data_IF_347495808416
#
_entry.id   IF_347495808416
#
_cell.length_a   1.000
_cell.length_b   1.000
_cell.length_c   1.000
_cell.angle_alpha   90.00
_cell.angle_beta   90.00
_cell.angle_gamma   90.00
#
_symmetry.space_group_name_H-M   'P 1'
#
loop_
_entity.id
_entity.type
_entity.pdbx_description
1 polymer ?
#
# COMPACT_ATOMS: atom_id res chain seq x y z
N UNK A 1 -11.91 -8.79 -16.79
CA UNK A 1 -12.10 -7.26 -17.13
C UNK A 1 -12.26 -6.23 -16.15
N UNK A 2 -11.81 -5.48 -15.36
CA UNK A 2 -12.00 -4.34 -14.73
C UNK A 2 -12.49 -3.21 -14.75
N UNK A 3 -12.82 -2.71 -16.12
CA UNK A 3 -12.99 -1.44 -16.40
C UNK A 3 -13.69 -0.67 -16.77
N UNK A 4 -14.78 -1.33 -16.97
CA UNK A 4 -16.20 -0.80 -17.45
C UNK A 4 -17.30 -0.47 -16.69
N UNK A 5 -17.83 0.56 -16.81
CA UNK A 5 -19.01 0.89 -15.60
C UNK A 5 -19.90 -0.14 -15.70
N UNK A 6 -20.25 -0.77 -16.57
CA UNK A 6 -20.99 -1.95 -16.08
C UNK A 6 -20.64 -3.62 -15.75
N UNK A 7 -19.70 -3.39 -16.17
CA UNK A 7 -18.85 -4.52 -14.70
C UNK A 7 -18.68 -4.36 -13.81
N UNK A 8 -18.24 -2.93 -13.41
CA UNK A 8 -18.61 -2.43 -12.05
C UNK A 8 -19.91 -2.72 -11.34
N UNK A 9 -21.06 -2.07 -12.21
CA UNK A 9 -22.22 -2.20 -11.08
C UNK A 9 -22.54 -3.63 -11.08
N UNK A 10 -22.11 -4.30 -12.29
CA UNK A 10 -22.68 -5.54 -12.04
C UNK A 10 -21.97 -6.68 -10.56
N UNK A 11 -20.28 -6.38 -10.91
CA UNK A 11 -20.12 -7.08 -9.94
C UNK A 11 -20.53 -6.36 -8.33
N UNK A 12 -20.65 -4.58 -8.21
CA UNK A 12 -20.99 -4.43 -6.93
C UNK A 12 -22.09 -4.56 -6.55
N UNK A 13 -23.72 -5.47 -7.70
CA UNK A 13 -24.68 -6.16 -7.53
C UNK A 13 -24.22 -6.96 -6.62
N UNK A 14 -23.31 -8.04 -7.64
CA UNK A 14 -23.24 -9.45 -6.62
C UNK A 14 -22.00 -9.31 -5.64
N UNK A 15 -21.67 -8.39 -5.21
CA UNK A 15 -21.20 -8.98 -3.68
C UNK A 15 -22.00 -7.86 -2.71
N UNK A 16 -23.19 -7.51 -2.63
CA UNK A 16 -23.94 -6.88 -2.13
C UNK A 16 -23.79 -5.03 -1.73
N UNK A 17 -23.31 -4.20 -2.96
CA UNK A 17 -23.24 -3.26 -3.02
C UNK A 17 -24.89 -2.68 -3.88
N UNK A 18 -25.06 -1.26 -4.10
CA UNK A 18 -26.22 -0.82 -4.28
C UNK A 18 -25.35 0.56 -5.23
N UNK A 19 -26.58 0.95 -6.02
CA UNK A 19 -26.26 2.20 -6.80
C UNK A 19 -26.03 3.87 -5.77
N UNK A 20 -26.08 3.85 -4.71
CA UNK A 20 -26.16 4.61 -3.87
C UNK A 20 -24.53 4.56 -3.12
N UNK A 21 -23.97 2.96 -3.32
CA UNK A 21 -22.37 3.38 -3.39
C UNK A 21 -21.65 3.31 -4.11
N UNK A 22 -22.35 3.38 -5.53
CA UNK A 22 -21.65 4.18 -6.25
C UNK A 22 -21.29 5.93 -6.65
N UNK A 23 -22.56 6.07 -6.09
CA UNK A 23 -22.52 7.48 -5.59
C UNK A 23 -22.02 8.07 -4.64
N UNK A 24 -21.72 7.28 -3.56
CA UNK A 24 -20.59 7.49 -2.46
C UNK A 24 -19.30 7.85 -2.93
N UNK A 25 -18.80 6.82 -3.67
CA UNK A 25 -17.30 6.31 -4.32
C UNK A 25 -17.36 7.82 -5.30
N UNK A 26 -17.92 7.94 -6.23
CA UNK A 26 -18.02 9.07 -7.03
C UNK A 26 -17.39 10.07 -6.14
N UNK A 27 -19.11 11.00 -5.29
CA UNK A 27 -18.66 11.45 -4.08
C UNK A 27 -17.13 11.76 -3.22
N UNK A 28 -16.83 10.65 -3.19
CA UNK A 28 -15.12 10.73 -2.59
C UNK A 28 -14.32 11.12 -3.79
N UNK A 29 -14.15 10.55 -4.40
CA UNK A 29 -13.27 10.81 -5.64
C UNK A 29 -13.23 12.26 -6.17
N UNK A 30 -14.37 12.86 -6.02
CA UNK A 30 -14.41 14.67 -6.39
C UNK A 30 -13.91 15.22 -5.12
N UNK A 31 -14.38 14.82 -4.04
CA UNK A 31 -13.82 15.65 -2.77
C UNK A 31 -12.26 15.28 -2.93
N UNK A 32 -11.65 14.09 -3.29
CA UNK A 32 -10.52 13.99 -3.23
C UNK A 32 -9.75 15.07 -4.58
N UNK A 33 -10.31 14.82 -5.61
CA UNK A 33 -9.80 15.71 -6.85
C UNK A 33 -9.38 17.45 -6.44
N UNK A 34 -10.56 17.91 -5.51
CA UNK A 34 -10.51 19.12 -5.08
C UNK A 34 -9.46 20.06 -4.01
N UNK A 35 -9.05 18.49 -3.33
CA UNK A 35 -7.80 18.69 -2.44
C UNK A 35 -6.77 18.64 -2.47
N UNK A 36 -6.26 17.60 -3.87
CA UNK A 36 -5.10 17.63 -4.26
C UNK A 36 -4.48 18.88 -4.19
N UNK A 37 -2.89 18.79 -3.63
CA UNK A 37 -2.17 19.92 -3.64
C UNK A 37 -1.61 19.93 -5.47
N UNK A 38 -1.02 21.61 -5.68
CA UNK A 38 -0.30 21.61 -7.21
C UNK A 38 0.66 20.65 -7.13
N UNK A 39 1.20 20.07 -6.41
CA UNK A 39 2.28 19.20 -6.88
C UNK A 39 2.05 17.69 -6.90
N UNK A 40 0.62 17.44 -6.81
CA UNK A 40 -0.18 16.08 -7.18
C UNK A 40 -0.16 15.58 -5.98
N UNK A 41 0.62 15.87 -4.52
CA UNK A 41 0.10 15.11 -3.35
C UNK A 41 -0.95 15.81 -2.23
N UNK A 42 -1.01 15.15 -1.48
CA UNK A 42 -2.83 15.27 -0.73
C UNK A 42 -2.08 15.46 1.03
N UNK A 43 -2.70 16.51 1.22
CA UNK A 43 -2.71 16.96 3.10
C UNK A 43 -1.80 17.93 3.15
N UNK A 44 -1.22 18.12 4.27
CA UNK A 44 -0.38 18.87 4.76
C UNK A 44 1.10 18.33 5.01
N UNK A 45 0.62 17.64 5.37
CA UNK A 45 1.53 16.21 6.24
C UNK A 45 1.31 14.97 5.70
N UNK A 46 2.08 13.91 5.93
CA UNK A 46 2.80 12.55 5.78
C UNK A 46 1.66 12.27 4.01
N UNK A 47 2.10 13.30 3.72
CA UNK A 47 2.08 13.69 2.51
C UNK A 47 2.15 12.16 1.29
N UNK A 48 3.38 11.42 1.49
CA UNK A 48 3.75 10.44 0.68
C UNK A 48 2.41 9.32 0.90
N UNK A 49 2.11 9.07 2.25
CA UNK A 49 1.61 7.91 3.05
C UNK A 49 0.07 8.57 1.94
N UNK A 50 -0.87 9.75 2.32
CA UNK A 50 -1.89 10.09 1.80
C UNK A 50 -2.14 10.45 0.44
N UNK A 51 -0.81 10.71 -0.21
CA UNK A 51 -0.70 10.17 -1.41
C UNK A 51 -1.04 8.65 -2.30
N UNK A 52 -0.24 7.90 -1.12
CA UNK A 52 -0.33 6.47 -1.66
C UNK A 52 -1.69 6.45 -1.25
N UNK A 53 -2.56 6.50 -0.49
CA UNK A 53 -3.96 6.37 0.18
C UNK A 53 -5.07 6.62 -0.91
N UNK A 54 -4.84 8.22 -1.59
CA UNK A 54 -5.89 8.64 -2.77
C UNK A 54 -6.04 8.09 -3.68
N UNK A 55 -4.34 7.63 -4.51
CA UNK A 55 -4.14 7.05 -5.61
C UNK A 55 -4.85 5.67 -5.75
N UNK A 56 -4.21 4.62 -4.61
CA UNK A 56 -5.24 3.63 -4.46
C UNK A 56 -6.56 3.76 -4.82
N UNK A 57 -7.33 4.68 -3.96
CA UNK A 57 -8.79 5.34 -4.00
C UNK A 57 -9.04 4.86 -5.92
N UNK A 58 -8.64 5.73 -6.27
CA UNK A 58 -8.61 6.07 -7.40
C UNK A 58 -8.53 5.13 -8.17
N UNK A 59 -6.99 4.01 -8.42
CA UNK A 59 -7.03 3.16 -9.19
C UNK A 59 -8.27 1.55 -8.25
N UNK A 60 -8.56 1.78 -7.39
CA UNK A 60 -9.30 0.74 -7.07
C UNK A 60 -11.00 0.84 -7.61
N UNK A 61 -11.02 2.31 -8.04
CA UNK A 61 -12.13 2.42 -9.04
C UNK A 61 -11.84 2.54 -10.25
N UNK A 62 -10.89 1.71 -10.82
CA UNK A 62 -10.49 1.65 -11.68
C UNK A 62 -9.98 3.22 -12.94
N UNK A 63 -9.83 4.39 -12.19
CA UNK A 63 -9.57 5.55 -12.90
C UNK A 63 -7.61 5.16 -13.18
N UNK A 64 -7.30 5.84 -14.33
CA UNK A 64 -6.38 5.60 -14.48
C UNK A 64 -5.51 7.16 -15.21
N UNK A 65 -4.40 7.13 -15.70
CA UNK A 65 -3.76 8.55 -16.23
C UNK A 65 -4.71 8.87 -17.74
N UNK A 66 -5.10 7.87 -18.11
CA UNK A 66 -6.61 8.03 -19.16
C UNK A 66 -7.36 8.36 -19.24
N UNK A 67 -7.81 8.48 -17.65
CA UNK A 67 -9.63 8.81 -17.77
C UNK A 67 -9.80 10.44 -17.88
N UNK A 68 -10.86 10.23 -18.63
CA UNK A 68 -11.54 11.81 -18.62
C UNK A 68 -11.22 12.46 -18.12
N UNK A 69 -11.45 12.29 -16.27
CA UNK A 69 -12.25 13.22 -15.37
C UNK A 69 -11.05 12.94 -14.26
N UNK A 70 -10.49 12.12 -14.24
CA UNK A 70 -9.64 12.27 -12.90
C UNK A 70 -8.04 12.07 -13.58
N UNK A 71 -7.84 11.99 -14.70
CA UNK A 71 -6.53 11.63 -15.56
C UNK A 71 -5.48 12.22 -15.21
N UNK A 72 -5.26 13.39 -14.91
CA UNK A 72 -4.48 14.64 -14.59
C UNK A 72 -4.62 14.46 -12.98
N UNK A 73 -5.41 14.25 -12.26
CA UNK A 73 -5.35 13.35 -11.11
C UNK A 73 -4.36 12.37 -10.35
N UNK A 74 -4.86 11.57 -10.81
CA UNK A 74 -3.61 10.13 -11.13
C UNK A 74 -2.47 10.21 -11.31
N UNK A 75 -2.32 11.28 -12.79
CA UNK A 75 -0.90 10.88 -12.62
C UNK A 75 0.21 12.35 -12.60
N UNK A 76 -0.45 12.99 -11.42
CA UNK A 76 0.33 14.07 -11.03
C UNK A 76 0.40 13.11 -9.60
N UNK A 77 -0.43 12.78 -9.41
CA UNK A 77 0.15 11.84 -7.87
C UNK A 77 0.71 10.24 -8.21
N UNK A 78 1.04 9.98 -8.89
CA UNK A 78 2.33 8.82 -9.54
C UNK A 78 3.33 9.41 -9.81
N UNK A 79 3.50 10.62 -10.22
CA UNK A 79 4.88 11.83 -10.60
C UNK A 79 5.41 11.76 -9.40
N UNK A 80 4.51 12.70 -8.55
CA UNK A 80 4.76 12.94 -7.13
C UNK A 80 5.26 11.79 -6.51
N UNK A 81 4.77 10.40 -6.20
CA UNK A 81 5.52 9.61 -5.52
C UNK A 81 6.70 9.27 -6.30
N UNK A 82 6.81 8.85 -7.46
CA UNK A 82 8.22 8.76 -8.51
C UNK A 82 9.20 9.46 -7.92
N UNK A 83 9.09 10.96 -7.70
CA UNK A 83 9.58 12.17 -7.69
C UNK A 83 10.59 11.87 -6.06
N UNK A 84 9.38 11.64 -5.18
CA UNK A 84 9.95 11.18 -3.66
C UNK A 84 10.91 9.83 -4.32
N UNK A 85 10.77 9.13 -4.80
CA UNK A 85 11.59 7.67 -4.58
C UNK A 85 12.84 7.58 -5.05
N UNK A 86 12.77 8.77 -6.46
CA UNK A 86 13.73 8.90 -6.99
C UNK A 86 15.25 9.86 -6.00
N UNK A 87 14.46 10.93 -5.42
CA UNK A 87 15.05 11.72 -4.58
C UNK A 87 15.67 11.05 -3.52
N UNK A 88 15.13 9.86 -3.11
CA UNK A 88 15.56 9.04 -1.66
C UNK A 88 15.79 7.47 -2.06
N UNK A 89 16.15 7.60 -3.40
CA UNK A 89 17.02 6.45 -3.18
C UNK A 89 15.68 4.97 -3.26
N UNK A 90 14.28 4.86 -3.76
CA UNK A 90 13.20 3.84 -3.31
C UNK A 90 13.00 4.43 -1.72
N UNK A 91 12.90 4.98 -1.30
CA UNK A 91 12.63 5.30 0.24
C UNK A 91 11.42 6.24 -0.32
N UNK A 92 10.49 6.04 0.61
CA UNK A 92 9.22 6.72 0.38
C UNK A 92 8.95 7.19 1.20
N UNK A 93 8.73 8.16 1.55
CA UNK A 93 8.22 8.99 3.26
C UNK A 93 8.56 10.44 2.90
N UNK A 94 7.56 11.54 3.75
CA UNK A 94 7.76 12.61 3.96
C UNK A 94 8.84 13.36 4.78
N UNK A 95 9.36 12.10 5.97
CA UNK A 95 10.40 12.32 6.85
C UNK A 95 10.82 10.94 7.12
N UNK A 96 12.30 9.93 6.80
CA UNK A 96 13.24 9.15 6.95
C UNK A 96 13.45 9.30 8.73
N UNK A 97 13.58 10.52 9.35
CA UNK A 97 13.65 10.43 10.92
C UNK A 97 12.81 10.10 11.42
N UNK A 98 11.27 9.68 11.29
CA UNK A 98 10.25 9.61 12.14
C UNK A 98 10.16 8.11 12.26
N UNK A 99 10.00 7.49 13.32
CA UNK A 99 9.91 6.38 13.42
C UNK A 99 8.68 5.04 12.83
N UNK A 100 7.65 6.36 12.44
CA UNK A 100 6.41 5.53 11.66
C UNK A 100 6.61 5.48 10.29
N UNK A 101 8.00 5.81 9.79
CA UNK A 101 8.12 6.10 8.16
C UNK A 101 7.75 4.95 7.16
N UNK A 102 8.16 3.75 7.97
CA UNK A 102 7.90 2.39 7.19
C UNK A 102 6.32 1.83 6.98
N UNK A 103 5.28 2.72 7.16
CA UNK A 103 3.84 3.03 6.75
C UNK A 103 4.00 3.53 5.51
N UNK A 104 4.54 4.57 5.63
CA UNK A 104 4.21 5.74 4.48
C UNK A 104 5.19 4.82 3.17
N UNK A 105 5.97 4.24 3.70
CA UNK A 105 6.56 3.30 2.67
C UNK A 105 6.19 2.39 1.72
N UNK A 106 5.53 1.80 2.70
CA UNK A 106 4.84 0.52 2.53
C UNK A 106 3.33 0.90 1.61
N UNK A 107 2.41 1.74 2.01
CA UNK A 107 1.57 2.47 1.41
C UNK A 107 2.07 3.49 0.01
N UNK A 108 2.81 3.87 -0.34
CA UNK A 108 3.47 4.38 -1.21
C UNK A 108 3.81 3.63 -2.16
N UNK A 109 4.58 2.49 -1.95
CA UNK A 109 5.25 1.23 -2.78
C UNK A 109 3.60 0.50 -3.37
N UNK A 110 3.02 0.49 -2.57
CA UNK A 110 1.82 -0.67 -2.96
C UNK A 110 0.82 0.64 -4.29
N UNK A 111 0.54 1.69 -3.81
CA UNK A 111 -0.37 2.57 -4.26
C UNK A 111 1.05 2.57 -5.99
N UNK A 112 1.98 2.82 -6.00
CA UNK A 112 2.75 3.17 -7.25
C UNK A 112 3.25 1.77 -8.09
N UNK A 113 3.25 0.20 -7.02
CA UNK A 113 2.88 -1.36 -8.34
C UNK A 113 1.73 -0.88 -8.48
N UNK A 114 0.80 -0.47 -8.08
CA UNK A 114 -0.56 -0.82 -8.34
C UNK A 114 -0.64 0.06 -9.70
N UNK A 115 0.01 1.63 -10.03
CA UNK A 115 -0.20 2.52 -10.86
C UNK A 115 0.52 1.79 -12.04
N UNK A 116 1.81 1.18 -11.48
CA UNK A 116 2.39 0.56 -12.50
C UNK A 116 1.85 -0.63 -13.66
N UNK A 117 1.27 -1.59 -12.60
CA UNK A 117 0.58 -2.51 -13.35
C UNK A 117 -0.59 -2.07 -14.25
N UNK A 118 -1.04 -0.91 -13.90
CA UNK A 118 -2.38 -0.66 -14.69
C UNK A 118 -1.75 0.38 -15.87
N UNK A 119 -0.69 1.37 -15.75
CA UNK A 119 0.02 1.96 -16.71
C UNK A 119 0.82 0.82 -17.70
N UNK A 120 1.28 -0.67 -17.27
CA UNK A 120 1.58 -1.47 -18.52
C UNK A 120 0.75 -2.05 -19.23
N UNK A 121 -1.02 -2.43 -18.42
CA UNK A 121 -1.66 -2.82 -19.66
C UNK A 121 -2.06 -1.93 -20.20
N UNK A 122 -1.66 -0.47 -20.21
CA UNK A 122 -2.77 0.53 -20.98
C UNK A 122 -1.54 0.78 -21.86
N UNK A 123 -0.58 0.57 -21.68
CA UNK A 123 0.67 1.35 -22.38
C UNK A 123 1.02 2.42 -22.46
N UNK A 124 1.14 3.09 -21.17
CA UNK A 124 1.37 4.75 -20.44
C UNK A 124 2.44 4.32 -20.27
N UNK A 125 3.17 4.89 -20.31
CA UNK A 125 5.10 5.22 -20.12
C UNK A 125 5.13 6.62 -19.48
N UNK A 126 5.39 5.98 -18.18
CA UNK A 126 5.22 7.38 -16.58
C UNK A 126 6.95 7.24 -16.27
N UNK A 127 7.84 8.57 -16.61
CA UNK A 127 9.05 8.05 -16.73
C UNK A 127 9.71 7.68 -15.29
N UNK A 128 10.49 6.90 -15.11
CA UNK A 128 11.04 6.40 -13.49
C UNK A 128 10.31 5.45 -12.79
N UNK A 129 8.74 5.18 -12.96
CA UNK A 129 7.93 4.39 -12.55
C UNK A 129 8.47 3.33 -12.31
N UNK A 130 8.98 2.79 -13.11
CA UNK A 130 9.49 1.22 -13.37
C UNK A 130 10.61 1.20 -12.46
N UNK A 131 11.60 1.77 -12.35
CA UNK A 131 12.63 1.81 -11.40
C UNK A 131 11.80 2.37 -9.53
N UNK A 132 10.97 3.09 -9.44
CA UNK A 132 10.29 3.42 -8.30
C UNK A 132 9.79 2.31 -7.81
N UNK A 133 9.38 1.48 -8.63
CA UNK A 133 8.58 0.25 -8.04
C UNK A 133 9.63 -0.88 -7.99
N UNK A 134 10.55 -0.89 -8.66
CA UNK A 134 11.67 -1.82 -8.29
C UNK A 134 12.53 -1.49 -7.09
N UNK A 135 12.83 -0.63 -6.94
CA UNK A 135 14.28 0.55 -5.75
C UNK A 135 13.41 0.47 -4.59
N UNK A 136 11.85 0.99 -4.41
CA UNK A 136 10.85 0.96 -3.27
C UNK A 136 10.72 -0.27 -2.59
N UNK A 137 9.73 -1.46 -3.70
CA UNK A 137 10.12 -2.99 -3.28
C UNK A 137 10.75 -3.73 -2.99
N UNK A 138 12.32 -3.73 -3.41
CA UNK A 138 13.23 -3.92 -3.13
C UNK A 138 13.63 -3.63 -2.00
N UNK A 139 13.43 -2.58 -1.11
CA UNK A 139 13.87 -1.89 0.27
C UNK A 139 12.78 -2.69 1.04
N UNK A 140 11.94 -2.96 0.98
CA UNK A 140 10.93 -3.87 1.68
C UNK A 140 11.81 -5.46 2.31
N UNK A 141 11.75 -5.56 1.18
CA UNK A 141 12.43 -7.08 1.08
C UNK A 141 13.66 -7.18 1.63
N UNK A 142 14.57 -6.17 1.46
CA UNK A 142 16.30 -6.20 2.21
C UNK A 142 16.01 -5.66 3.28
N UNK A 143 14.85 -5.31 4.24
CA UNK A 143 14.82 -4.81 5.33
C UNK A 143 13.52 -5.75 5.86
N UNK A 144 13.31 -7.01 6.08
CA UNK A 144 12.50 -7.52 6.61
C UNK A 144 12.93 -7.71 7.83
N UNK A 145 13.03 -8.34 9.01
CA UNK A 145 14.09 -8.96 10.40
C UNK A 145 13.91 -10.13 10.27
N UNK A 146 14.62 -10.52 11.13
CA UNK A 146 15.06 -11.99 11.05
C UNK A 146 13.54 -12.47 11.79
N UNK A 147 13.14 -12.48 12.15
CA UNK A 147 11.46 -12.84 12.91
C UNK A 147 10.84 -13.02 11.70
N UNK A 148 11.01 -12.47 10.36
CA UNK A 148 9.82 -12.57 9.29
C UNK A 148 9.01 -11.02 9.47
N UNK A 149 9.07 -10.44 10.16
CA UNK A 149 8.19 -8.84 10.04
C UNK A 149 8.93 -7.80 10.02
N UNK A 150 7.87 -6.20 10.11
CA UNK A 150 8.96 -5.30 10.14
C UNK A 150 8.22 -4.91 11.36
N UNK A 151 9.34 -3.55 11.66
CA UNK A 151 8.90 -2.64 12.79
C UNK A 151 9.18 -1.37 12.31
N UNK A 152 8.79 -0.60 13.60
CA UNK A 152 9.13 0.72 13.54
C UNK A 152 11.13 1.10 12.98
N UNK A 153 11.00 2.15 12.05
CA UNK A 153 12.30 2.60 11.57
C UNK A 153 12.68 1.57 11.19
N UNK A 154 12.15 0.01 10.63
CA UNK A 154 12.82 -1.30 10.83
C UNK A 154 13.83 -1.72 10.96
N UNK A 155 13.72 -1.00 12.80
CA UNK A 155 13.98 -1.77 14.43
C UNK A 155 14.46 -3.36 14.01
N UNK A 156 15.54 -4.12 14.25
CA UNK A 156 15.49 -5.42 14.10
C UNK A 156 15.82 -5.74 15.78
N UNK A 157 16.31 -5.03 16.52
CA UNK A 157 16.96 -5.42 18.43
C UNK A 157 15.99 -4.88 19.35
N UNK A 158 16.00 -3.24 19.57
CA UNK A 158 14.78 -2.31 20.29
C UNK A 158 14.16 -1.66 19.21
N UNK A 159 12.70 -2.10 20.12
CA UNK A 159 11.32 -0.87 19.28
C UNK A 159 11.34 0.17 20.08
N UNK A 160 11.10 0.87 19.57
CA UNK A 160 10.12 2.60 20.20
C UNK A 160 9.41 1.96 21.61
N UNK A 161 9.97 2.36 22.54
CA UNK A 161 9.36 2.12 24.00
C UNK A 161 9.59 0.93 24.90
N UNK A 162 10.97 0.33 24.22
CA UNK A 162 11.93 -0.74 24.98
C UNK A 162 10.99 -2.13 24.70
N UNK A 163 10.19 -2.45 23.71
CA UNK A 163 9.58 -3.36 23.74
C UNK A 163 10.33 -4.24 22.66
N UNK A 164 10.12 -5.77 23.08
CA UNK A 164 11.55 -6.49 21.92
C UNK A 164 10.89 -6.17 20.53
N UNK A 165 12.14 -5.96 19.59
CA UNK A 165 11.92 -5.44 18.15
C UNK A 165 11.95 -6.36 17.27
N UNK A 166 11.56 -5.88 16.28
CA UNK A 166 11.46 -7.07 14.95
C UNK A 166 10.07 -7.95 14.68
N UNK A 167 9.08 -6.79 14.67
CA UNK A 167 7.88 -7.69 13.89
C UNK A 167 6.49 -6.67 14.97
N UNK A 168 5.96 -6.34 13.75
CA UNK A 168 4.73 -5.63 14.11
C UNK A 168 3.53 -5.90 12.98
N UNK A 169 2.38 -6.63 13.14
CA UNK A 169 1.83 -6.68 12.39
C UNK A 169 0.87 -5.68 11.54
N UNK A 170 0.61 -4.35 12.78
CA UNK A 170 0.37 -3.47 12.07
C UNK A 170 0.61 -2.78 10.83
N UNK A 171 2.42 -2.80 10.78
CA UNK A 171 2.97 -2.36 10.02
C UNK A 171 3.43 -3.41 8.81
N UNK A 172 3.81 -4.75 9.68
CA UNK A 172 4.06 -6.19 8.30
C UNK A 172 3.14 -6.28 7.50
N UNK A 173 2.01 -6.24 7.84
CA UNK A 173 0.71 -6.07 6.96
C UNK A 173 0.13 -5.39 5.96
N UNK A 174 1.08 -3.89 5.64
CA UNK A 174 1.03 -3.09 4.28
C UNK A 174 2.39 -3.29 3.87
N UNK A 175 3.49 -3.80 4.06
CA UNK A 175 4.61 -4.62 3.51
C UNK A 175 4.02 -6.07 2.91
N UNK A 176 3.44 -6.69 2.75
CA UNK A 176 2.77 -8.01 2.47
C UNK A 176 1.80 -7.20 1.17
N UNK A 177 0.92 -6.08 1.56
CA UNK A 177 0.00 -5.71 0.66
C UNK A 177 1.16 -5.22 -0.32
N UNK A 178 1.57 -4.09 -0.37
CA UNK A 178 2.85 -4.02 -1.49
C UNK A 178 4.22 -4.77 -1.91
N UNK A 179 4.20 -6.00 -1.28
CA UNK A 179 4.93 -7.00 -1.97
C UNK A 179 3.91 -7.62 -2.91
N UNK A 180 2.87 -8.40 -2.75
CA UNK A 180 1.90 -8.55 -3.40
C UNK A 180 1.37 -7.95 -4.99
N UNK A 181 1.21 -6.37 -4.47
CA UNK A 181 1.59 -5.75 -5.58
C UNK A 181 2.81 -5.81 -6.35
N UNK A 182 3.81 -5.68 -5.98
CA UNK A 182 5.52 -6.06 -6.27
C UNK A 182 5.36 -7.13 -7.35
N UNK A 183 4.59 -7.97 -6.99
CA UNK A 183 4.87 -9.59 -7.64
C UNK A 183 3.82 -9.41 -8.68
N UNK A 184 2.65 -8.78 -8.72
CA UNK A 184 1.70 -8.51 -9.93
C UNK A 184 2.45 -7.89 -11.03
N UNK A 185 3.26 -6.81 -11.22
CA UNK A 185 3.82 -6.33 -12.21
C UNK A 185 4.80 -6.95 -12.65
N UNK A 186 4.89 -8.27 -12.50
CA UNK A 186 6.49 -8.98 -13.25
C UNK A 186 7.72 -8.25 -13.29
N UNK A 187 7.82 -7.24 -12.28
CA UNK A 187 9.20 -6.67 -12.34
C UNK A 187 10.23 -8.46 -11.51
N UNK A 188 10.95 -8.35 -11.67
CA UNK A 188 11.94 -9.60 -10.70
C UNK A 188 12.46 -8.74 -9.50
N UNK A 189 12.20 -9.08 -8.28
CA UNK A 189 12.82 -8.53 -7.02
C UNK A 189 13.27 -10.43 -6.00
N UNK A 190 14.99 -9.77 -5.90
CA UNK A 190 15.52 -10.99 -5.23
C UNK A 190 14.62 -11.25 -3.72
N UNK A 191 14.58 -12.50 -3.55
CA UNK A 191 14.60 -12.51 -2.84
C UNK A 191 13.15 -12.76 -2.26
N UNK A 192 12.16 -12.27 -2.76
CA UNK A 192 10.53 -12.31 -2.86
C UNK A 192 9.91 -13.13 -2.32
N UNK A 193 10.30 -14.19 -3.13
CA UNK A 193 9.14 -15.74 -2.56
C UNK A 193 9.59 -16.45 -0.96
N UNK A 194 10.78 -15.90 -0.53
CA UNK A 194 11.22 -16.21 0.47
C UNK A 194 10.57 -15.19 1.80
N UNK A 195 10.88 -13.85 1.54
CA UNK A 195 10.65 -12.67 2.27
C UNK A 195 9.07 -12.62 2.50
N UNK A 196 8.03 -12.93 1.58
CA UNK A 196 7.05 -13.53 1.63
C UNK A 196 6.29 -14.74 2.93
N UNK A 197 7.05 -15.71 2.29
CA UNK A 197 6.88 -17.16 3.04
C UNK A 197 6.85 -16.86 4.35
N UNK A 198 7.88 -15.99 5.05
CA UNK A 198 8.43 -15.88 6.59
C UNK A 198 7.89 -14.85 7.19
N UNK A 199 6.99 -13.94 6.10
CA UNK A 199 5.82 -12.58 6.48
C UNK A 199 4.83 -13.46 6.77
N UNK A 200 4.32 -14.65 6.27
CA UNK A 200 2.95 -15.25 6.04
C UNK A 200 3.28 -16.28 7.31
N UNK A 201 4.14 -16.67 7.86
CA UNK A 201 4.61 -17.83 8.72
C UNK A 201 4.09 -16.99 10.19
N UNK A 202 4.87 -15.41 9.84
CA UNK A 202 4.92 -14.69 10.99
C UNK A 202 3.69 -14.35 11.67
N UNK A 203 2.36 -13.98 10.49
CA UNK A 203 1.42 -13.72 10.54
C UNK A 203 0.50 -14.69 11.34
N UNK A 204 0.21 -16.09 10.75
CA UNK A 204 0.21 -17.16 11.29
C UNK A 204 0.31 -17.31 13.11
N UNK A 205 1.86 -17.34 13.38
CA UNK A 205 2.40 -17.07 14.57
C UNK A 205 1.31 -16.49 15.59
N UNK A 206 1.05 -14.95 14.70
CA UNK A 206 0.37 -14.27 15.56
C UNK A 206 -1.22 -14.26 15.77
N UNK A 207 -1.50 -15.64 15.18
CA UNK A 207 -3.11 -15.50 15.06
C UNK A 207 -3.19 -16.59 16.29
N UNK A 208 -4.66 -16.11 17.47
CA UNK A 208 -5.23 -16.81 18.45
C UNK A 208 -6.43 -17.86 18.05
N UNK A 209 -6.60 -18.49 18.67
CA UNK A 209 -7.36 -19.58 18.58
C UNK A 209 -9.03 -18.94 18.28
N UNK A 210 -8.77 -17.79 18.67
CA UNK A 210 -10.49 -16.97 18.23
C UNK A 210 -10.78 -16.59 16.76
N UNK A 211 -9.17 -16.66 16.21
CA UNK A 211 -9.04 -16.22 14.45
C UNK A 211 -8.47 -14.46 14.77
N UNK A 212 -8.57 -13.69 15.72
CA UNK A 212 -7.61 -12.64 15.90
C UNK A 212 -6.28 -12.63 15.92
N UNK A 213 -5.69 -11.72 14.96
CA UNK A 213 -4.30 -11.65 14.99
C UNK A 213 -4.10 -10.23 16.00
N UNK A 214 -2.59 -10.69 16.60
CA UNK A 214 -2.00 -9.85 17.32
C UNK A 214 -1.25 -9.32 16.95
N UNK A 215 -0.27 -8.07 17.62
CA UNK A 215 0.71 -7.08 16.85
C UNK A 215 2.20 -8.09 16.70
N UNK A 216 2.75 -8.53 17.68
CA UNK A 216 3.93 -9.79 17.89
C UNK A 216 3.60 -11.06 18.70
N UNK A 217 2.56 -11.39 18.58
CA UNK A 217 2.20 -12.93 18.96
C UNK A 217 0.63 -12.60 18.88
N UNK A 218 -0.01 -13.78 19.58
CA UNK A 218 -1.36 -13.91 19.43
C UNK A 218 -1.94 -12.94 20.63
N UNK A 219 -3.45 -12.61 20.16
CA UNK A 219 -4.35 -11.76 20.45
C UNK A 219 -4.64 -12.23 21.66
N UNK A 220 -4.62 -11.71 22.63
CA UNK A 220 -4.72 -12.48 24.17
C UNK A 220 -6.23 -12.14 23.74
N UNK A 221 -7.19 -13.49 24.81
CA UNK A 221 -8.60 -13.39 24.96
C UNK A 221 -9.71 -12.23 25.64
N UNK A 222 -8.63 -10.97 26.11
CA UNK A 222 -9.59 -9.85 26.82
C UNK A 222 -9.47 -8.71 26.18
N UNK A 223 -8.64 -8.77 24.96
CA UNK A 223 -9.03 -7.65 24.33
C UNK A 223 -10.05 -7.72 22.86
N UNK A 224 -10.99 -6.36 22.97
CA UNK A 224 -11.76 -6.74 21.84
C UNK A 224 -10.46 -6.70 20.43
N UNK A 225 -10.79 -7.84 19.61
CA UNK A 225 -10.32 -8.26 19.14
C UNK A 225 -9.92 -6.84 17.97
N UNK A 226 -8.80 -6.36 17.67
CA UNK A 226 -8.35 -5.34 17.10
C UNK A 226 -8.58 -6.05 15.42
N UNK A 227 -9.29 -5.42 14.88
CA UNK A 227 -9.58 -5.80 13.25
C UNK A 227 -8.09 -5.26 13.12
N UNK A 228 -6.79 -6.13 13.03
CA UNK A 228 -5.67 -6.60 12.54
C UNK A 228 -6.05 -7.28 11.56
N UNK A 229 -7.31 -7.60 10.86
CA UNK A 229 -7.49 -8.24 9.29
C UNK A 229 -6.62 -7.73 8.47
N UNK A 230 -5.70 -7.98 8.50
CA UNK A 230 -4.65 -7.70 7.34
C UNK A 230 -5.86 -8.18 6.18
N UNK A 231 -6.23 -7.17 5.52
CA UNK A 231 -7.00 -7.67 4.04
C UNK A 231 -6.05 -8.28 3.23
N UNK A 232 -4.98 -9.18 3.31
CA UNK A 232 -4.57 -9.72 2.30
C UNK A 232 -5.50 -10.27 1.04
N UNK A 233 -5.39 -9.15 -0.19
CA UNK A 233 -6.54 -9.57 -1.39
C UNK A 233 -5.41 -10.87 -1.62
N UNK A 234 -6.37 -12.20 -1.26
CA UNK A 234 -6.03 -13.24 -1.82
C UNK A 234 -6.09 -12.93 -3.60
#
# INVERSE_FOLDING_TARGET
KRCSKEDRLQRLKENGGNEQCEVAVVATLDWLQDRQNKDGSWCGTRRVAMTGLALLTYLGHCETPLSEKYGETVQSAIIYLVDVANKQKGKLADNLQDKHWPYEHAIATYAIAEAYTFCKQLSINIPGLHDAVRDSGQWIIDNQSTKGSWDYSYAEDEAAGGRPSGGDNSIGCWQLQALKACKVTGIEFRNLTQVVRKALDYVENCQAENGGIGYGGPASLTAVSSLAGAGALV
#
